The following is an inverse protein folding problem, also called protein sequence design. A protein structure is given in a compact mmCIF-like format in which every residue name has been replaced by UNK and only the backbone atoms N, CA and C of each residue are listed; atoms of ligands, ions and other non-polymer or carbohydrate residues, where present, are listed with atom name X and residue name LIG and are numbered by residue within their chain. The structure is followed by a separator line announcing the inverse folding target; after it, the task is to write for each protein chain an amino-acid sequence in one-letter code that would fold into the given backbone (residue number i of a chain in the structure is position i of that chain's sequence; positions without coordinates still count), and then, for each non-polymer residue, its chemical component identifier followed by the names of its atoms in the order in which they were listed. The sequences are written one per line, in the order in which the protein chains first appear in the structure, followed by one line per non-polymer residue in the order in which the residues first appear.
data_IF_506541409955
#
_entry.id   IF_506541409955
#
_cell.length_a   1.000
_cell.length_b   1.000
_cell.length_c   1.000
_cell.angle_alpha   90.00
_cell.angle_beta   90.00
_cell.angle_gamma   90.00
#
_symmetry.space_group_name_H-M   'P 1'
#
loop_
_entity.id
_entity.type
_entity.pdbx_description
1 polymer ?
#
# COMPACT_ATOMS: atom_id res chain seq x y z
N UNK A 1 -22.92 33.04 11.58
CA UNK A 1 -21.16 33.88 11.34
C UNK A 1 -20.57 32.49 11.34
N UNK A 2 -19.83 32.59 10.10
CA UNK A 2 -18.65 31.49 9.75
C UNK A 2 -17.69 32.15 10.79
N UNK A 3 -17.08 31.07 11.05
CA UNK A 3 -15.87 31.20 12.53
C UNK A 3 -14.84 31.42 11.37
N UNK A 4 -13.39 32.12 12.03
CA UNK A 4 -12.75 33.16 11.68
C UNK A 4 -11.94 31.65 10.62
N UNK A 5 -11.98 30.95 10.82
CA UNK A 5 -10.77 29.54 10.27
C UNK A 5 -11.95 29.23 9.21
N UNK A 6 -13.25 29.48 9.11
CA UNK A 6 -13.61 29.44 7.29
C UNK A 6 -13.80 30.04 6.83
N UNK A 7 -13.15 31.46 6.92
CA UNK A 7 -13.16 33.05 6.50
C UNK A 7 -11.10 32.56 5.49
N UNK A 8 -10.61 32.16 6.79
CA UNK A 8 -9.29 31.74 6.28
C UNK A 8 -9.03 30.96 5.28
N UNK A 9 -9.46 29.21 5.31
CA UNK A 9 -10.16 28.47 4.42
C UNK A 9 -10.72 29.12 2.85
N UNK A 10 -12.11 30.06 2.98
CA UNK A 10 -12.23 30.77 2.18
C UNK A 10 -11.12 31.89 1.75
N UNK A 11 -10.61 32.42 2.09
CA UNK A 11 -9.29 33.32 1.90
C UNK A 11 -8.22 32.72 0.92
N UNK A 12 -7.85 31.61 1.48
CA UNK A 12 -6.59 30.96 1.18
C UNK A 12 -6.96 29.98 0.05
N UNK A 13 -8.08 29.77 -0.38
CA UNK A 13 -8.71 28.74 -1.65
C UNK A 13 -9.72 29.64 -2.49
N UNK A 14 -9.74 30.44 -3.43
CA UNK A 14 -10.79 31.20 -3.88
C UNK A 14 -11.38 30.51 -5.07
N UNK A 15 -12.52 30.43 -5.13
CA UNK A 15 -13.02 29.33 -6.18
C UNK A 15 -13.10 30.59 -7.26
N UNK A 16 -12.46 30.06 -8.47
CA UNK A 16 -12.13 30.63 -10.05
C UNK A 16 -13.46 31.65 -10.30
N UNK A 17 -12.84 32.66 -10.16
CA UNK A 17 -13.58 33.82 -11.38
C UNK A 17 -12.22 33.91 -12.40
N UNK A 18 -12.87 34.44 -14.03
CA UNK A 18 -12.24 34.18 -14.83
C UNK A 18 -11.40 35.44 -15.03
N UNK A 19 -10.15 34.64 -16.09
CA UNK A 19 -9.12 35.32 -16.68
C UNK A 19 -8.53 37.23 -16.78
N UNK A 20 -7.43 37.00 -16.48
CA UNK A 20 -6.85 38.18 -17.32
C UNK A 20 -5.15 38.08 -17.33
N UNK A 21 -5.08 38.14 -18.06
CA UNK A 21 -3.13 38.85 -18.33
C UNK A 21 -2.21 38.06 -17.62
N UNK A 22 -1.09 37.78 -18.83
CA UNK A 22 -0.05 36.77 -19.18
C UNK A 22 1.31 36.99 -18.39
N UNK A 23 1.70 38.22 -18.03
CA UNK A 23 2.63 38.39 -17.11
C UNK A 23 2.32 38.34 -15.71
N UNK A 24 0.99 38.83 -15.10
CA UNK A 24 0.75 38.67 -13.76
C UNK A 24 0.53 36.99 -13.38
N UNK A 25 0.36 36.27 -13.98
CA UNK A 25 0.36 34.60 -13.98
C UNK A 25 1.63 34.20 -12.92
N UNK A 26 2.71 34.63 -13.00
CA UNK A 26 3.99 34.25 -12.70
C UNK A 26 4.29 35.10 -11.57
N UNK A 27 4.42 36.11 -11.28
CA UNK A 27 3.72 36.82 -9.95
C UNK A 27 3.21 36.78 -8.97
N UNK A 28 1.64 35.98 -9.35
CA UNK A 28 0.58 35.63 -8.32
C UNK A 28 0.83 34.44 -8.21
N UNK A 29 1.52 33.51 -8.87
CA UNK A 29 2.37 31.94 -8.23
C UNK A 29 3.04 32.03 -7.38
N UNK A 30 4.43 33.22 -7.23
CA UNK A 30 5.36 33.62 -6.48
C UNK A 30 4.70 34.23 -5.06
N UNK A 31 3.87 35.38 -5.12
CA UNK A 31 3.14 35.65 -3.86
C UNK A 31 2.51 34.56 -2.97
N UNK A 32 1.78 33.75 -4.06
CA UNK A 32 1.24 32.39 -3.28
C UNK A 32 2.29 31.62 -2.47
N UNK A 33 3.56 31.45 -3.65
CA UNK A 33 4.35 30.45 -2.60
C UNK A 33 4.73 31.24 -1.22
N UNK A 34 5.22 32.17 -1.46
CA UNK A 34 5.45 33.23 -0.01
C UNK A 34 4.42 33.23 1.23
N UNK A 35 3.03 33.40 0.91
CA UNK A 35 1.90 32.72 1.76
C UNK A 35 1.84 31.81 2.29
N UNK A 36 2.05 31.01 1.47
CA UNK A 36 2.01 29.35 1.45
C UNK A 36 3.08 28.86 2.37
N UNK A 37 4.16 29.13 2.24
CA UNK A 37 5.57 29.33 3.25
C UNK A 37 5.12 29.81 4.42
N UNK A 38 4.72 31.24 4.68
CA UNK A 38 4.76 31.82 5.78
C UNK A 38 3.95 31.34 6.74
N UNK A 39 2.46 30.56 6.04
CA UNK A 39 1.53 29.79 6.43
C UNK A 39 2.21 28.69 7.66
N UNK A 40 3.08 27.93 6.01
CA UNK A 40 3.31 26.53 7.00
C UNK A 40 4.41 26.85 8.16
N UNK A 41 5.23 27.79 7.91
CA UNK A 41 6.40 28.19 8.91
C UNK A 41 5.47 28.55 10.35
N UNK A 42 4.02 29.22 10.52
CA UNK A 42 3.61 29.17 11.70
C UNK A 42 3.21 28.21 12.37
N UNK A 43 3.67 28.77 14.01
CA UNK A 43 3.67 27.46 15.02
C UNK A 43 2.35 26.92 15.47
N UNK A 44 1.34 27.26 15.21
CA UNK A 44 -0.19 27.22 15.04
C UNK A 44 -1.14 26.36 14.23
N UNK A 45 -0.66 25.43 14.11
CA UNK A 45 -0.91 24.16 12.81
C UNK A 45 -1.50 23.33 13.85
N UNK A 46 -3.09 23.47 13.68
CA UNK A 46 -3.89 21.62 14.27
C UNK A 46 -3.40 20.81 13.27
N UNK A 47 -3.31 19.63 14.56
CA UNK A 47 -2.99 18.48 13.83
C UNK A 47 -4.04 17.70 12.67
N UNK A 48 -5.26 18.21 12.64
CA UNK A 48 -6.56 18.21 11.63
C UNK A 48 -5.88 18.80 10.38
N UNK A 49 -5.87 19.79 10.49
CA UNK A 49 -5.11 20.86 9.34
C UNK A 49 -3.98 20.53 8.38
N UNK A 50 -3.15 20.44 9.78
CA UNK A 50 -1.74 19.38 8.93
C UNK A 50 -1.90 18.54 8.19
N UNK A 51 -2.89 17.37 8.74
CA UNK A 51 -3.07 16.36 7.50
C UNK A 51 -3.91 16.53 6.65
N UNK A 52 -4.54 17.84 6.56
CA UNK A 52 -5.80 17.76 5.56
C UNK A 52 -5.13 18.69 4.33
N UNK A 53 -3.67 19.60 4.54
CA UNK A 53 -3.01 20.27 4.01
C UNK A 53 -1.80 19.28 3.18
N UNK A 54 -1.32 17.89 4.13
CA UNK A 54 -0.69 17.03 3.73
C UNK A 54 -1.21 16.06 2.70
N UNK A 55 -2.41 16.27 2.60
CA UNK A 55 -3.30 15.43 2.06
C UNK A 55 -3.43 16.12 0.54
N UNK A 56 -4.00 17.46 0.48
CA UNK A 56 -4.04 18.29 -0.75
C UNK A 56 -3.01 18.37 -1.45
N UNK A 57 -1.55 18.44 -0.75
CA UNK A 57 -0.66 18.76 -1.42
C UNK A 57 -0.18 17.97 -2.97
N UNK A 58 -0.38 17.17 -2.80
CA UNK A 58 -0.23 16.13 -4.32
C UNK A 58 -1.26 17.36 -5.50
N UNK A 59 -2.27 16.90 -4.97
CA UNK A 59 -3.77 16.98 -6.11
C UNK A 59 -3.55 18.61 -6.33
N UNK A 60 -3.64 19.58 -5.43
CA UNK A 60 -3.69 21.41 -5.75
C UNK A 60 -2.74 22.18 -5.27
N UNK A 61 -1.87 21.48 -4.63
CA UNK A 61 -0.58 23.03 -4.15
C UNK A 61 0.32 22.92 -5.11
N UNK A 62 1.05 21.44 -5.15
CA UNK A 62 1.84 21.14 -6.33
C UNK A 62 2.07 22.16 -7.82
N UNK A 63 0.75 21.61 -8.24
CA UNK A 63 0.29 22.14 -9.37
C UNK A 63 -0.36 23.90 -9.85
N UNK A 64 -0.48 24.36 -8.27
CA UNK A 64 0.00 26.23 -8.32
C UNK A 64 0.81 26.77 -8.07
N UNK A 65 1.68 26.08 -7.47
CA UNK A 65 3.05 26.76 -7.01
C UNK A 65 3.88 27.19 -8.52
N UNK A 66 4.71 28.25 -8.11
CA UNK A 66 5.64 28.46 -9.22
C UNK A 66 6.97 27.70 -8.60
N UNK A 67 7.37 27.57 -7.74
CA UNK A 67 8.28 26.52 -7.54
C UNK A 67 8.42 25.69 -6.09
N UNK A 68 7.99 24.72 -6.87
CA UNK A 68 7.20 23.30 -5.74
C UNK A 68 8.13 22.95 -4.74
N UNK A 69 9.84 22.99 -5.24
CA UNK A 69 11.14 22.47 -4.58
C UNK A 69 11.06 23.04 -3.00
N UNK A 70 10.63 24.24 -2.97
CA UNK A 70 10.20 25.13 -1.59
C UNK A 70 9.73 24.30 -0.82
N UNK A 71 8.69 23.11 -1.09
CA UNK A 71 7.91 22.43 0.28
C UNK A 71 8.89 21.08 0.30
N UNK A 72 10.31 20.83 -0.13
CA UNK A 72 11.02 19.88 -0.22
C UNK A 72 11.23 19.54 1.37
N UNK A 73 11.51 20.61 2.00
CA UNK A 73 11.75 20.35 3.98
C UNK A 73 10.73 19.79 5.00
N UNK A 74 9.56 20.90 3.93
CA UNK A 74 8.70 20.50 5.30
C UNK A 74 8.01 18.95 4.69
N UNK A 75 7.74 18.98 3.49
CA UNK A 75 7.56 17.32 3.50
C UNK A 75 8.49 16.32 3.92
N UNK A 76 9.67 16.88 4.22
CA UNK A 76 11.01 15.88 4.61
C UNK A 76 10.59 16.03 5.84
N UNK A 77 10.39 16.77 6.89
CA UNK A 77 10.04 16.65 8.28
C UNK A 77 8.75 16.46 9.02
N UNK A 78 7.70 16.41 7.73
CA UNK A 78 6.39 15.50 7.83
C UNK A 78 6.87 13.86 7.81
N UNK A 79 7.57 13.86 7.34
CA UNK A 79 7.84 11.89 6.79
C UNK A 79 8.71 11.76 8.38
N UNK A 80 9.66 12.39 8.57
CA UNK A 80 10.31 12.36 9.72
C UNK A 80 9.88 12.28 11.39
N UNK A 81 8.53 12.94 11.04
CA UNK A 81 7.52 12.89 12.67
C UNK A 81 6.96 11.20 12.63
N UNK A 82 6.68 11.15 13.79
CA UNK A 82 6.86 9.58 14.21
C UNK A 82 5.42 9.13 13.81
N UNK A 83 4.43 10.16 13.77
CA UNK A 83 3.13 9.40 13.09
C UNK A 83 3.06 8.88 12.01
N UNK A 84 2.40 7.36 11.36
CA UNK A 84 2.41 6.76 10.65
C UNK A 84 1.82 7.63 9.50
N UNK A 85 0.65 8.06 10.06
CA UNK A 85 -0.68 9.17 8.91
C UNK A 85 0.11 9.96 8.23
N UNK A 86 1.16 11.10 8.67
CA UNK A 86 2.07 11.98 7.85
C UNK A 86 2.80 11.78 7.19
N UNK A 87 3.43 10.21 7.87
CA UNK A 87 4.74 9.61 7.18
C UNK A 87 3.91 9.85 5.48
N UNK A 88 2.62 8.93 5.79
CA UNK A 88 2.34 8.03 4.20
C UNK A 88 1.86 9.49 3.37
N UNK A 89 1.03 10.40 4.39
CA UNK A 89 0.64 11.61 3.61
C UNK A 89 2.06 12.41 2.82
N UNK A 90 2.53 12.51 3.93
CA UNK A 90 4.31 12.93 3.12
C UNK A 90 4.97 12.69 1.66
N UNK A 91 4.40 11.06 2.05
CA UNK A 91 5.49 10.53 0.77
C UNK A 91 4.99 10.46 -0.85
N UNK A 92 3.68 10.95 -0.53
CA UNK A 92 3.60 10.84 -2.55
C UNK A 92 3.37 13.09 -2.65
N UNK A 93 3.61 13.52 -1.78
CA UNK A 93 4.08 14.94 -1.92
C UNK A 93 5.58 14.40 -2.58
N UNK A 94 6.49 14.24 -1.70
CA UNK A 94 7.59 13.61 -2.19
C UNK A 94 8.27 13.28 -3.26
N UNK A 95 7.30 11.72 -3.90
CA UNK A 95 7.32 11.21 -4.71
C UNK A 95 6.78 12.15 -6.13
N UNK A 96 6.27 13.06 -5.87
CA UNK A 96 6.27 13.62 -6.88
C UNK A 96 6.89 14.85 -7.42
N UNK A 97 7.73 15.42 -6.66
CA UNK A 97 8.90 15.92 -6.05
C UNK A 97 10.05 15.55 -6.78
N UNK A 98 10.58 14.52 -6.58
CA UNK A 98 11.25 13.68 -7.19
C UNK A 98 11.34 12.96 -8.63
N UNK A 99 9.84 13.34 -8.61
CA UNK A 99 9.67 12.08 -10.37
C UNK A 99 9.39 13.39 -11.23
N UNK A 100 9.34 14.46 -10.87
CA UNK A 100 8.45 15.68 -12.10
C UNK A 100 9.24 17.07 -11.63
N UNK A 101 10.20 16.76 -10.06
CA UNK A 101 10.68 18.19 -10.35
C UNK A 101 12.12 18.03 -9.71
N UNK A 102 12.58 16.64 -10.25
CA UNK A 102 14.03 16.26 -9.50
C UNK A 102 14.55 16.28 -8.18
N UNK A 103 13.93 16.14 -7.45
CA UNK A 103 14.50 15.90 -6.02
C UNK A 103 14.71 15.06 -6.20
N UNK A 104 16.54 15.10 -5.62
CA UNK A 104 17.42 13.77 -5.11
C UNK A 104 16.94 13.88 -3.46
N UNK A 105 15.92 12.83 -3.38
CA UNK A 105 15.90 12.45 -1.80
C UNK A 105 16.29 11.04 -1.20
N UNK A 106 17.83 11.36 -0.69
CA UNK A 106 18.30 9.79 -0.46
C UNK A 106 17.73 8.73 -0.04
N UNK A 107 18.08 7.48 -0.26
CA UNK A 107 17.12 6.38 0.32
C UNK A 107 15.76 5.92 0.53
N UNK A 108 15.17 6.93 -0.86
CA UNK A 108 13.60 7.17 -0.47
C UNK A 108 12.83 5.17 -0.37
N UNK A 109 13.44 4.38 -1.21
CA UNK A 109 12.87 3.12 -1.28
C UNK A 109 13.58 2.47 0.30
N UNK A 110 14.45 2.71 0.78
CA UNK A 110 14.92 2.72 2.43
C UNK A 110 13.84 2.90 2.92
N UNK A 111 13.22 3.87 3.42
CA UNK A 111 12.58 5.04 4.07
C UNK A 111 11.09 3.70 3.16
N UNK A 112 11.05 3.53 2.57
CA UNK A 112 9.15 3.09 2.17
C UNK A 112 9.50 1.73 2.60
N UNK A 113 10.56 1.14 2.43
CA UNK A 113 10.68 -0.39 2.70
C UNK A 113 10.60 -0.42 4.50
N UNK A 114 11.20 0.55 5.14
CA UNK A 114 11.34 0.64 6.93
C UNK A 114 9.98 0.93 6.83
N UNK A 115 9.10 1.37 6.54
CA UNK A 115 7.49 1.80 7.11
C UNK A 115 6.80 0.62 6.94
N UNK A 116 6.89 -0.54 5.80
CA UNK A 116 6.21 -2.15 5.84
C UNK A 116 5.93 -2.33 6.88
N UNK A 117 5.53 -2.18 8.00
CA UNK A 117 5.14 -2.37 9.31
C UNK A 117 3.96 -3.24 9.61
N UNK A 118 3.58 -4.44 10.24
CA UNK A 118 2.39 -4.46 10.91
C UNK A 118 1.08 -3.15 11.11
N UNK A 119 1.76 -2.20 11.74
CA UNK A 119 1.26 -0.76 12.23
C UNK A 119 0.40 -0.33 10.90
N UNK A 120 1.25 -0.35 9.61
CA UNK A 120 -0.11 0.34 8.31
C UNK A 120 -1.30 -0.57 8.14
N UNK A 121 -1.34 -1.52 8.35
CA UNK A 121 -2.72 -2.23 8.43
C UNK A 121 -3.70 -1.83 9.26
N UNK A 122 -3.22 -1.21 10.34
CA UNK A 122 -4.20 -0.78 11.32
C UNK A 122 -4.11 1.17 11.18
N UNK A 123 -3.54 1.44 9.85
CA UNK A 123 -2.86 2.83 10.06
C UNK A 123 -4.68 3.54 8.84
N UNK A 124 -5.51 4.43 9.57
CA UNK A 124 -6.34 4.89 8.20
C UNK A 124 -6.38 5.56 7.24
N UNK A 125 -4.89 5.77 6.81
CA UNK A 125 -4.72 5.45 5.10
C UNK A 125 -3.57 4.59 4.83
N UNK A 126 -4.26 3.29 5.40
CA UNK A 126 -3.64 2.18 4.33
C UNK A 126 -4.07 2.03 3.01
N UNK A 127 -5.19 1.89 2.68
CA UNK A 127 -5.86 2.04 0.93
C UNK A 127 -4.60 2.91 0.46
N UNK A 128 -4.61 4.02 0.59
CA UNK A 128 -4.15 5.26 0.07
C UNK A 128 -2.42 4.28 -0.08
N UNK A 129 -2.15 4.72 1.08
CA UNK A 129 -0.21 3.64 1.18
C UNK A 129 -0.07 2.53 -0.04
N UNK A 130 -0.89 1.65 -0.04
CA UNK A 130 -1.19 0.25 -1.30
C UNK A 130 -1.43 0.84 -2.26
N UNK A 131 -1.66 1.70 -2.57
CA UNK A 131 -2.34 2.41 -3.68
C UNK A 131 -0.62 2.86 -4.50
N UNK A 132 -0.06 3.75 -3.37
CA UNK A 132 0.97 4.48 -3.70
C UNK A 132 2.29 3.54 -4.03
N UNK A 133 2.02 2.58 -3.05
CA UNK A 133 3.42 1.62 -3.33
C UNK A 133 3.05 0.83 -4.53
N UNK A 134 1.59 0.52 -4.78
CA UNK A 134 1.76 -0.11 -6.57
C UNK A 134 2.70 1.07 -7.51
N UNK A 135 2.17 2.28 -7.66
CA UNK A 135 3.02 3.28 -8.12
C UNK A 135 4.46 3.51 -7.80
N UNK A 136 4.90 3.06 -6.91
CA UNK A 136 6.01 3.72 -7.15
C UNK A 136 7.07 2.26 -7.23
N UNK A 137 6.47 0.97 -7.16
CA UNK A 137 6.83 0.05 -7.78
C UNK A 137 6.75 0.02 -9.19
N UNK A 138 5.91 0.29 -9.72
CA UNK A 138 5.88 0.41 -11.34
C UNK A 138 6.66 1.35 -11.79
N UNK A 139 7.66 1.68 -11.16
CA UNK A 139 8.95 2.48 -12.24
C UNK A 139 9.97 1.44 -12.51
N UNK A 140 10.43 1.67 -13.85
CA UNK A 140 11.00 0.95 -14.77
C UNK A 140 13.06 0.94 -14.46
N UNK A 141 13.22 1.99 -13.78
CA UNK A 141 14.79 1.61 -13.10
C UNK A 141 14.54 0.88 -12.14
N UNK A 142 14.48 0.14 -10.90
CA UNK A 142 14.34 -0.22 -9.78
C UNK A 142 15.08 -1.45 -9.97
N UNK A 143 16.31 -1.66 -9.31
CA UNK A 143 16.96 -2.71 -9.45
C UNK A 143 16.30 -4.10 -8.75
N UNK A 144 15.99 -5.25 -9.47
CA UNK A 144 15.58 -6.69 -8.72
C UNK A 144 15.54 -7.27 -7.71
N UNK A 145 16.76 -7.14 -7.07
CA UNK A 145 17.11 -7.41 -5.61
C UNK A 145 15.76 -6.26 -4.66
N UNK A 146 15.67 -5.03 -4.87
CA UNK A 146 15.02 -4.21 -4.03
C UNK A 146 13.39 -4.87 -4.42
N UNK A 147 13.00 -4.87 -5.41
CA UNK A 147 11.62 -5.60 -5.49
C UNK A 147 11.61 -6.59 -4.79
N UNK A 148 12.12 -7.75 -4.62
CA UNK A 148 12.46 -9.18 -3.96
C UNK A 148 12.15 -9.03 -2.78
N UNK A 149 13.12 -7.74 -2.30
CA UNK A 149 13.05 -7.46 -0.87
C UNK A 149 11.28 -7.07 -0.71
N UNK A 150 11.03 -5.91 -1.29
CA UNK A 150 9.67 -5.96 -0.86
C UNK A 150 8.68 -7.20 -1.02
N UNK A 151 8.99 -7.56 -1.99
CA UNK A 151 8.07 -8.97 -1.95
C UNK A 151 8.28 -9.76 -0.68
N UNK A 152 9.29 -10.14 -0.66
CA UNK A 152 9.86 -10.92 0.69
C UNK A 152 9.14 -10.30 1.79
N UNK A 153 9.36 -9.20 1.83
CA UNK A 153 9.00 -8.31 3.54
C UNK A 153 7.19 -8.81 3.55
N UNK A 154 6.82 -8.54 2.47
CA UNK A 154 5.27 -8.38 2.65
C UNK A 154 4.82 -9.95 2.75
N UNK A 155 5.32 -11.32 2.18
CA UNK A 155 5.35 -12.62 2.25
C UNK A 155 5.30 -12.72 3.66
N UNK A 156 6.39 -11.66 4.29
CA UNK A 156 6.58 -12.16 5.74
C UNK A 156 5.13 -11.30 6.71
N UNK A 157 5.28 -10.45 6.16
CA UNK A 157 3.82 -9.83 7.06
C UNK A 157 3.02 -10.24 6.64
N UNK A 158 2.79 -11.02 5.92
CA UNK A 158 1.04 -11.59 5.37
C UNK A 158 1.23 -12.80 5.98
N UNK A 159 1.62 -13.33 7.22
CA UNK A 159 1.16 -14.25 8.14
C UNK A 159 1.29 -13.69 9.38
N UNK A 160 1.04 -12.16 9.70
CA UNK A 160 1.04 -11.83 10.94
C UNK A 160 -0.43 -10.55 10.89
N UNK A 161 -0.45 -10.60 9.33
CA UNK A 161 -1.61 -9.67 9.12
C UNK A 161 -2.96 -10.26 9.65
N UNK A 162 -4.23 -9.67 9.86
CA UNK A 162 -5.52 -9.97 9.38
C UNK A 162 -5.95 -10.61 8.15
N UNK A 163 -7.01 -11.50 8.17
CA UNK A 163 -7.48 -12.27 7.27
C UNK A 163 -7.81 -11.24 5.93
N UNK A 164 -8.59 -10.11 5.91
CA UNK A 164 -8.97 -9.37 4.22
C UNK A 164 -8.03 -9.29 3.99
N UNK A 165 -7.06 -8.31 4.66
CA UNK A 165 -6.02 -7.90 4.15
C UNK A 165 -4.72 -8.78 3.76
N UNK A 166 -4.92 -10.07 3.20
CA UNK A 166 -3.93 -10.82 3.24
C UNK A 166 -4.42 -11.62 1.55
N UNK A 167 -5.01 -10.99 1.59
CA UNK A 167 -5.40 -11.21 0.02
C UNK A 167 -5.23 -10.18 -1.06
N UNK A 168 -5.12 -8.53 -0.18
CA UNK A 168 -4.63 -7.67 -0.73
C UNK A 168 -3.01 -7.91 -1.10
N UNK A 169 -2.12 -8.41 0.17
CA UNK A 169 -1.02 -8.91 0.12
C UNK A 169 -0.88 -9.71 -1.17
N UNK A 170 -1.14 -10.80 -1.26
CA UNK A 170 -0.68 -11.94 -2.05
C UNK A 170 -1.02 -11.88 -3.28
N UNK A 171 -2.66 -10.71 -3.77
CA UNK A 171 -2.55 -10.34 -5.39
C UNK A 171 -1.26 -9.18 -5.48
N UNK A 172 -1.14 -8.11 -4.70
CA UNK A 172 0.44 -7.41 -5.26
C UNK A 172 1.07 -7.59 -4.74
N UNK A 173 2.06 -8.92 -4.06
CA UNK A 173 2.94 -9.82 -4.56
C UNK A 173 2.81 -10.52 -6.32
N UNK A 174 1.73 -11.04 -6.06
CA UNK A 174 0.97 -11.63 -7.92
C UNK A 174 1.53 -10.60 -9.04
N UNK A 175 1.29 -9.13 -8.68
CA UNK A 175 1.36 -8.11 -9.36
C UNK A 175 2.93 -7.93 -9.83
N UNK A 176 3.76 -8.17 -8.82
CA UNK A 176 4.63 -7.72 -8.52
C UNK A 176 5.84 -9.00 -9.61
N UNK A 177 5.34 -10.22 -9.44
CA UNK A 177 5.78 -11.69 -10.00
C UNK A 177 5.47 -11.33 -11.70
N UNK A 178 4.49 -10.93 -11.75
CA UNK A 178 3.98 -10.93 -13.26
C UNK A 178 4.97 -9.36 -13.90
N UNK A 179 5.42 -8.58 -13.46
CA UNK A 179 5.87 -7.28 -13.97
C UNK A 179 7.65 -7.38 -14.20
N UNK A 180 7.80 -8.24 -12.99
CA UNK A 180 9.77 -8.57 -12.98
C UNK A 180 9.68 -10.39 -12.57
N UNK A 181 9.25 -10.75 -13.88
CA UNK A 181 9.56 -12.39 -13.97
C UNK A 181 11.08 -13.26 -13.23
N UNK A 182 12.03 -12.09 -13.26
CA UNK A 182 13.29 -12.91 -12.27
C UNK A 182 12.83 -13.04 -11.25
N UNK A 183 12.06 -12.59 -10.38
CA UNK A 183 11.71 -12.28 -8.73
C UNK A 183 11.23 -14.02 -9.01
N UNK A 184 10.32 -14.55 -9.83
CA UNK A 184 9.88 -15.83 -9.86
C UNK A 184 10.70 -16.86 -9.67
N UNK A 185 11.70 -16.78 -9.56
CA UNK A 185 12.89 -17.74 -8.82
C UNK A 185 12.98 -18.13 -7.34
N UNK A 186 12.37 -17.19 -6.78
CA UNK A 186 11.45 -17.58 -5.22
C UNK A 186 10.38 -18.22 -5.18
N UNK A 187 9.59 -18.56 -5.84
CA UNK A 187 8.51 -19.64 -5.96
C UNK A 187 9.20 -20.87 -6.77
N UNK A 188 9.73 -20.93 -7.87
CA UNK A 188 10.51 -22.49 -8.14
C UNK A 188 11.84 -21.65 -8.61
N UNK A 189 12.78 -22.67 -7.83
CA UNK A 189 13.85 -23.04 -7.84
C UNK A 189 14.37 -24.20 -8.27
N UNK A 190 14.55 -24.53 -9.85
CA UNK A 190 15.46 -25.43 -10.17
C UNK A 190 16.15 -25.86 -9.63
N UNK A 191 16.43 -26.59 -8.72
CA UNK A 191 17.55 -27.36 -7.94
C UNK A 191 18.85 -27.99 -8.74
N UNK A 192 19.74 -27.10 -9.21
CA UNK A 192 21.27 -27.09 -10.20
C UNK A 192 22.04 -27.30 -9.34
N UNK A 193 22.55 -26.70 -8.23
CA UNK A 193 23.29 -26.74 -7.20
C UNK A 193 23.19 -27.64 -5.77
N UNK A 194 23.48 -28.69 -5.32
CA UNK A 194 23.32 -29.37 -4.07
C UNK A 194 24.17 -27.88 -2.47
N UNK A 195 23.30 -26.90 -2.78
CA UNK A 195 23.48 -26.41 -1.32
C UNK A 195 22.85 -26.63 -0.14
N UNK A 196 23.80 -26.67 0.23
CA UNK A 196 22.55 -27.56 1.89
C UNK A 196 22.30 -26.59 2.47
N UNK A 197 20.83 -26.42 2.31
CA UNK A 197 19.60 -24.94 2.02
C UNK A 197 18.99 -25.30 3.40
N UNK A 198 19.05 -25.73 4.33
CA UNK A 198 17.78 -25.93 5.35
C UNK A 198 17.99 -24.29 6.16
N UNK A 199 18.71 -23.45 6.20
CA UNK A 199 18.99 -21.97 6.28
C UNK A 199 18.50 -20.80 5.30
N UNK A 200 17.48 -20.49 5.67
CA UNK A 200 17.05 -18.83 4.95
C UNK A 200 18.19 -17.52 4.82
N UNK A 201 18.22 -17.76 3.92
CA UNK A 201 20.00 -16.42 3.53
C UNK A 201 19.15 -15.01 4.33
N UNK A 202 17.90 -14.54 3.83
CA UNK A 202 17.50 -13.06 3.97
C UNK A 202 16.98 -12.79 5.34
N UNK A 203 17.83 -11.81 5.22
CA UNK A 203 17.63 -10.54 6.75
C UNK A 203 16.87 -10.06 7.05
N UNK A 204 15.80 -10.65 7.61
CA UNK A 204 14.26 -9.22 8.08
C UNK A 204 14.90 -8.14 8.88
N UNK A 205 16.12 -7.81 9.25
CA UNK A 205 16.22 -6.31 10.41
C UNK A 205 17.24 -5.58 9.52
N UNK A 206 17.47 -5.77 8.23
CA UNK A 206 18.31 -5.04 7.77
C UNK A 206 17.11 -3.78 6.81
N UNK A 207 17.62 -2.53 7.13
CA UNK A 207 17.29 -1.79 6.39
C UNK A 207 17.06 -0.94 5.01
N UNK A 208 18.38 -1.58 4.77
CA UNK A 208 18.33 -1.41 2.78
C UNK A 208 17.81 -2.59 2.13
N UNK A 209 16.88 -2.35 1.25
CA UNK A 209 16.09 -3.73 0.59
C UNK A 209 17.46 -4.22 -0.38
N UNK A 210 18.23 -3.70 -1.31
CA UNK A 210 19.28 -3.38 -1.98
C UNK A 210 19.98 -5.31 -0.97
N UNK A 211 20.48 -4.48 0.46
CA UNK A 211 21.41 -5.62 1.00
C UNK A 211 20.81 -6.92 1.73
N UNK A 212 19.12 -7.33 1.54
CA UNK A 212 18.74 -7.73 2.08
C UNK A 212 18.87 -9.52 1.91
N UNK A 213 19.19 -9.75 0.63
CA UNK A 213 19.73 -11.13 0.20
C UNK A 213 18.41 -12.09 -0.14
N UNK A 214 17.19 -11.11 -0.19
CA UNK A 214 15.74 -11.63 -1.26
C UNK A 214 15.92 -12.68 -1.78
N UNK A 215 16.40 -12.33 -2.64
CA UNK A 215 16.35 -13.11 -4.30
C UNK A 215 17.15 -14.45 -4.20
N UNK A 216 17.94 -14.68 -3.21
CA UNK A 216 18.58 -15.77 -2.60
C UNK A 216 17.56 -16.97 -1.93
N UNK A 217 16.43 -16.34 -1.16
CA UNK A 217 15.43 -16.72 -0.33
C UNK A 217 14.36 -17.51 -1.32
N UNK A 218 13.38 -18.10 -1.04
CA UNK A 218 12.10 -18.59 -1.27
C UNK A 218 11.34 -17.95 -0.73
N UNK A 219 10.08 -18.10 -1.30
CA UNK A 219 8.52 -17.56 -0.54
C UNK A 219 7.90 -18.77 0.37
N UNK A 220 8.42 -19.23 1.56
CA UNK A 220 7.78 -20.12 2.16
C UNK A 220 6.60 -19.61 2.94
N UNK A 221 6.44 -18.61 2.80
CA UNK A 221 5.27 -17.95 3.83
C UNK A 221 4.29 -17.79 2.98
N UNK A 222 4.07 -17.61 1.65
CA UNK A 222 2.98 -17.83 0.78
C UNK A 222 2.17 -19.55 0.63
N UNK A 223 3.51 -20.60 0.85
CA UNK A 223 3.24 -21.68 0.89
C UNK A 223 2.46 -22.25 1.88
N UNK A 224 2.61 -21.48 3.12
CA UNK A 224 1.90 -21.85 4.47
C UNK A 224 0.47 -21.02 4.20
N UNK A 225 0.10 -20.18 3.68
CA UNK A 225 -1.09 -19.48 3.48
C UNK A 225 -1.92 -20.38 2.58
N UNK A 226 -1.26 -21.23 1.64
CA UNK A 226 -1.87 -22.52 0.78
C UNK A 226 -3.43 -22.87 1.98
N UNK A 227 -2.85 -23.08 3.01
CA UNK A 227 -3.52 -24.07 3.61
C UNK A 227 -4.14 -23.41 4.47
N UNK A 228 -4.51 -22.28 4.43
CA UNK A 228 -5.17 -20.69 5.33
C UNK A 228 -6.40 -21.50 5.59
N UNK A 229 -7.65 -21.12 6.83
CA UNK A 229 -8.34 -21.36 7.14
C UNK A 229 -9.78 -20.92 6.31
N UNK A 230 -9.39 -19.44 6.18
CA UNK A 230 -10.59 -18.70 5.07
C UNK A 230 -10.20 -19.54 3.34
N UNK A 231 -10.76 -19.91 2.80
CA UNK A 231 -10.78 -20.67 1.75
C UNK A 231 -10.23 -19.43 0.61
N UNK A 232 -10.99 -18.28 0.46
CA UNK A 232 -10.71 -17.22 -0.25
C UNK A 232 -8.91 -16.85 -0.52
N UNK A 233 -8.19 -16.39 1.20
CA UNK A 233 -7.18 -16.61 1.06
C UNK A 233 -6.22 -17.62 0.04
N UNK A 234 -6.86 -18.69 0.68
CA UNK A 234 -6.13 -20.07 0.20
C UNK A 234 -6.13 -20.13 -1.35
N UNK A 235 -7.38 -20.10 -2.02
CA UNK A 235 -7.49 -19.87 -3.50
C UNK A 235 -6.62 -18.75 -4.42
N UNK A 236 -6.10 -17.59 -3.61
CA UNK A 236 -5.73 -16.42 -3.80
C UNK A 236 -3.56 -16.95 -3.84
N UNK A 237 -3.55 -17.56 -2.62
CA UNK A 237 -2.18 -18.31 -2.29
C UNK A 237 -1.87 -19.56 -3.45
N UNK A 238 -2.62 -20.27 -3.64
CA UNK A 238 -2.49 -21.46 -4.52
C UNK A 238 -2.14 -20.92 -5.81
N UNK A 239 -3.47 -19.60 -6.49
CA UNK A 239 -3.38 -18.82 -7.63
C UNK A 239 -1.94 -18.44 -7.85
N UNK A 240 -1.32 -17.55 -6.95
CA UNK A 240 0.00 -17.33 -6.62
C UNK A 240 1.28 -18.44 -7.29
N UNK A 241 1.00 -19.50 -5.99
CA UNK A 241 1.96 -20.59 -6.52
C UNK A 241 2.04 -21.50 -7.99
N UNK A 242 0.84 -21.53 -8.76
CA UNK A 242 0.03 -22.11 -9.66
C UNK A 242 0.39 -21.51 -11.26
N UNK A 243 1.35 -19.74 -10.87
CA UNK A 243 1.75 -18.79 -11.67
C UNK A 243 2.18 -19.76 -12.87
N UNK A 244 1.44 -19.08 -14.25
CA UNK A 244 1.73 -19.62 -15.60
C UNK A 244 2.23 -18.00 -16.67
N UNK A 245 3.31 -17.84 -17.07
CA UNK A 245 4.13 -17.36 -17.80
C UNK A 245 2.77 -16.54 -18.70
N UNK A 246 1.20 -16.81 -18.92
CA UNK A 246 0.51 -15.88 -19.85
C UNK A 246 -0.82 -15.34 -18.65
N UNK A 247 -0.15 -15.13 -17.34
CA UNK A 247 -1.62 -14.34 -16.91
C UNK A 247 -1.34 -12.98 -16.29
N UNK A 248 -2.31 -12.57 -16.92
CA UNK A 248 -2.43 -10.86 -16.20
C UNK A 248 -2.34 -10.40 -15.08
N UNK A 249 -2.21 -9.30 -14.46
CA UNK A 249 -2.20 -8.47 -14.03
C UNK A 249 -3.84 -8.67 -12.84
N UNK A 250 -3.85 -8.21 -11.88
CA UNK A 250 -5.03 -8.19 -11.03
C UNK A 250 -5.38 -6.67 -10.64
N UNK A 251 -6.52 -6.82 -10.62
CA UNK A 251 -6.88 -5.29 -10.00
C UNK A 251 -6.93 -5.67 -8.59
N UNK A 252 -6.02 -4.21 -8.28
CA UNK A 252 -5.90 -4.22 -6.25
C UNK A 252 -6.60 -3.29 -6.00
N UNK A 253 -7.57 -2.67 -6.45
CA UNK A 253 -8.36 -1.40 -5.91
C UNK A 253 -9.52 -1.84 -5.64
N UNK A 254 -9.76 -2.87 -6.00
CA UNK A 254 -11.06 -3.79 -5.44
C UNK A 254 -10.91 -4.23 -3.68
N UNK A 255 -9.67 -4.48 -3.84
CA UNK A 255 -9.21 -4.75 -2.40
C UNK A 255 -9.00 -4.24 -1.25
N UNK A 256 -8.78 -2.88 -1.43
CA UNK A 256 -7.93 -1.77 -0.58
C UNK A 256 -8.99 -1.14 0.42
N UNK A 257 -10.32 -1.54 -0.02
CA UNK A 257 -11.17 -1.02 1.06
C UNK A 257 -12.04 -1.96 1.93
N UNK A 258 -11.46 -3.18 1.67
CA UNK A 258 -12.28 -4.40 2.58
C UNK A 258 -12.12 -4.32 4.00
N UNK A 259 -13.04 -4.50 4.57
CA UNK A 259 -13.00 -4.06 6.63
C UNK A 259 -13.82 -5.62 6.13
N UNK A 260 -13.46 -5.88 7.41
CA UNK A 260 -13.59 -7.32 8.49
C UNK A 260 -15.18 -7.56 7.95
N UNK A 261 -15.94 -6.24 8.52
CA UNK A 261 -17.52 -6.19 8.29
C UNK A 261 -17.71 -6.76 6.76
N UNK A 262 -17.19 -6.03 5.43
CA UNK A 262 -17.20 -6.90 4.13
C UNK A 262 -17.28 -7.98 3.90
N UNK A 263 -15.73 -8.51 4.73
CA UNK A 263 -15.65 -9.98 4.25
C UNK A 263 -16.99 -11.09 4.94
N UNK A 264 -17.52 -10.33 6.03
CA UNK A 264 -17.68 -11.33 6.80
C UNK A 264 -19.49 -11.40 5.74
N UNK A 265 -20.03 -10.07 5.82
CA UNK A 265 -21.35 -9.91 4.68
C UNK A 265 -20.77 -10.73 3.43
N UNK A 266 -19.62 -10.92 3.11
CA UNK A 266 -19.52 -11.31 1.14
C UNK A 266 -19.67 -12.61 1.87
N UNK A 267 -19.40 -13.42 2.70
CA UNK A 267 -19.22 -14.95 3.08
C UNK A 267 -20.60 -15.23 3.64
N UNK A 268 -21.25 -14.37 4.46
CA UNK A 268 -22.88 -14.62 4.66
C UNK A 268 -23.70 -14.49 3.24
N UNK A 269 -23.42 -13.82 2.37
CA UNK A 269 -24.41 -13.78 1.42
C UNK A 269 -23.97 -14.84 0.74
N UNK A 270 -21.93 -15.41 0.58
CA UNK A 270 -22.15 -16.54 0.10
C UNK A 270 -23.07 -17.91 0.54
N UNK A 271 -22.86 -17.65 1.67
CA UNK A 271 -24.00 -19.01 2.09
C UNK A 271 -25.44 -19.31 1.68
N UNK A 272 -25.98 -17.93 1.68
CA UNK A 272 -27.60 -17.68 1.28
C UNK A 272 -27.61 -17.93 -0.20
N UNK A 273 -26.42 -17.44 -0.93
CA UNK A 273 -26.44 -18.40 -2.22
C UNK A 273 -26.47 -19.80 -2.38
N UNK A 274 -25.83 -20.36 -2.01
CA UNK A 274 -25.56 -21.72 -2.16
C UNK A 274 -26.67 -22.07 -1.33
N UNK A 275 -27.43 -21.92 -0.13
CA UNK A 275 -28.86 -22.58 0.46
C UNK A 275 -29.69 -22.42 -0.76
N UNK A 276 -29.98 -21.39 -1.45
CA UNK A 276 -30.95 -21.00 -2.63
C UNK A 276 -30.91 -21.66 -3.48
N UNK A 277 -29.05 -22.41 -3.73
CA UNK A 277 -29.02 -22.75 -5.39
C UNK A 277 -29.93 -24.62 -4.95
N UNK A 278 -29.20 -25.07 -3.45
CA UNK A 278 -29.96 -26.07 -2.78
C UNK A 278 -31.10 -26.09 -2.80
N UNK A 279 -31.96 -25.52 -2.46
CA UNK A 279 -33.77 -25.38 -2.56
C UNK A 279 -34.17 -25.72 -3.87
N UNK A 280 -33.23 -25.38 -5.21
CA UNK A 280 -33.58 -25.96 -6.60
C UNK A 280 -33.39 -26.98 -6.96
N UNK A 281 -32.42 -27.78 -6.31
CA UNK A 281 -31.45 -28.98 -6.73
C UNK A 281 -32.12 -30.06 -5.32
N UNK A 282 -33.41 -30.45 -4.89
CA UNK A 282 -34.15 -30.93 -4.16
C UNK A 282 -33.39 -32.44 -3.18
N UNK A 283 -32.36 -32.26 -3.54
CA UNK A 283 -31.31 -33.18 -2.95
C UNK A 283 -29.82 -33.02 -2.47
N UNK A 284 -29.64 -31.79 -1.69
CA UNK A 284 -28.12 -31.77 -1.12
C UNK A 284 -28.12 -31.51 0.21
N UNK A 285 -28.44 -32.34 1.06
CA UNK A 285 -28.05 -31.99 2.39
C UNK A 285 -26.83 -31.83 2.96
N UNK A 286 -26.83 -30.73 3.64
CA UNK A 286 -25.11 -30.13 3.98
C UNK A 286 -24.29 -31.51 5.19
N UNK A 287 -22.94 -31.54 4.55
CA UNK A 287 -22.22 -32.15 5.42
C UNK A 287 -22.26 -32.26 6.60
N UNK A 288 -22.83 -33.67 7.42
CA UNK A 288 -23.06 -33.12 8.98
C UNK A 288 -21.89 -34.01 9.40
N UNK A 289 -20.91 -33.70 10.47
CA UNK A 289 -19.71 -34.47 10.73
C UNK A 289 -20.06 -35.85 11.62
N UNK A 290 -19.86 -37.24 11.12
CA UNK A 290 -20.19 -38.15 11.80
C UNK A 290 -19.60 -38.38 12.87
N UNK A 291 -18.20 -37.68 12.88
CA UNK A 291 -17.52 -37.89 14.39
C UNK A 291 -18.45 -36.93 15.86
N UNK A 292 -19.43 -37.22 15.93
CA UNK A 292 -20.41 -36.24 17.25
C UNK A 292 -19.85 -37.19 18.61
N UNK A 293 -18.77 -36.52 19.02
CA UNK A 293 -18.41 -36.82 20.81
C UNK A 293 -19.20 -36.78 21.56
N UNK A 294 -19.97 -38.05 22.03
CA UNK A 294 -21.01 -37.94 23.19
C UNK A 294 -21.02 -36.79 24.48
N UNK A 295 -19.85 -36.55 24.93
CA UNK A 295 -19.66 -36.23 26.15
C UNK A 295 -18.78 -35.01 25.46
N UNK A 296 -19.52 -33.56 25.46
CA UNK A 296 -18.39 -32.39 25.26
C UNK A 296 -18.40 -31.52 26.15
N UNK A 297 -19.41 -31.97 27.08
CA UNK A 297 -19.55 -30.72 28.11
C UNK A 297 -20.04 -31.44 29.70
N UNK A 298 -19.78 -32.56 29.51
CA UNK A 298 -20.07 -33.71 30.87
C UNK A 298 -18.53 -33.56 31.63
#
# INVERSE_FOLDING_TARGET
MKTKEEKLIQYLFPTKKKNKTTNDSMDEKQKYDRRLLAFLSSDKLDATLYRRILLQIPTKIIPRMANPLLLADFLTSSYETQNNASKILALHGLYILMTQYNLEYPFFFGKLYSLLTIDIFNAKYKARFFYLLDIFLQSSHLPVNLIASFAKRLARLSLLIPQHDQCLIITFIYNLIIRHPTIRIMINRQQTQSIDSNKDIYSSKELDPNKTNAIESSLWEIESLTHHHHPDVATCALTLMSLRKKNNERDIHQLLEIDYDEMFEHDLNRSIRSDKKKDKTKNSECPINFNMTVSLFD
#
